data_IF_181034476922
#
_entry.id   IF_181034476922
#
_cell.length_a   1.000
_cell.length_b   1.000
_cell.length_c   1.000
_cell.angle_alpha   90.00
_cell.angle_beta   90.00
_cell.angle_gamma   90.00
#
_symmetry.space_group_name_H-M   'P 1'
#
loop_
_entity.id
_entity.type
_entity.pdbx_description
1 polymer ?
#
# COMPACT_ATOMS: atom_id res chain seq x y z
N UNK A 1 -36.90 15.88 33.85
CA UNK A 1 -37.22 15.97 32.57
C UNK A 1 -35.54 16.29 31.98
N UNK A 2 -35.65 17.70 32.28
CA UNK A 2 -33.83 18.23 31.68
C UNK A 2 -32.95 17.49 32.35
N UNK A 3 -32.89 16.80 33.53
CA UNK A 3 -31.51 15.78 33.46
C UNK A 3 -31.44 14.24 33.09
N UNK A 4 -32.44 14.07 32.63
CA UNK A 4 -32.67 13.12 31.86
C UNK A 4 -32.19 13.10 30.42
N UNK A 5 -32.38 14.34 29.90
CA UNK A 5 -32.13 14.39 28.28
C UNK A 5 -30.54 14.56 28.61
N UNK A 6 -29.89 15.78 29.32
CA UNK A 6 -28.31 15.70 29.33
C UNK A 6 -27.93 14.43 29.89
N UNK A 7 -27.71 13.34 30.21
CA UNK A 7 -27.50 12.08 30.24
C UNK A 7 -27.75 11.07 29.59
N UNK A 8 -28.62 12.13 28.58
CA UNK A 8 -29.16 11.13 27.56
C UNK A 8 -28.30 11.85 26.29
N UNK A 9 -28.00 12.21 26.20
CA UNK A 9 -26.94 13.09 25.31
C UNK A 9 -25.32 12.70 25.60
N UNK A 10 -25.04 13.10 26.65
CA UNK A 10 -23.24 12.70 27.26
C UNK A 10 -23.55 11.45 26.74
N UNK A 11 -24.14 9.86 27.37
CA UNK A 11 -24.00 8.60 26.41
C UNK A 11 -23.73 8.53 25.30
N UNK A 12 -25.01 9.18 24.27
CA UNK A 12 -24.52 9.35 22.73
C UNK A 12 -23.45 10.03 22.20
N UNK A 13 -22.89 10.96 22.43
CA UNK A 13 -21.83 11.50 22.63
C UNK A 13 -20.53 10.54 22.64
N UNK A 14 -20.61 10.16 23.90
CA UNK A 14 -19.61 9.24 24.24
C UNK A 14 -19.60 7.33 23.42
N UNK A 15 -20.66 6.95 22.91
CA UNK A 15 -20.58 6.37 22.16
C UNK A 15 -20.04 6.52 20.66
N UNK A 16 -20.58 8.01 20.55
CA UNK A 16 -20.05 8.33 18.73
C UNK A 16 -18.46 8.16 18.88
N UNK A 17 -18.04 9.09 20.31
CA UNK A 17 -16.30 9.20 20.00
C UNK A 17 -15.42 7.45 20.43
N UNK A 18 -15.99 6.82 20.94
CA UNK A 18 -15.71 5.35 21.19
C UNK A 18 -15.39 4.79 19.69
N UNK A 19 -15.66 5.11 18.53
CA UNK A 19 -15.78 4.39 17.01
C UNK A 19 -14.21 4.77 16.74
N UNK A 20 -13.54 5.56 17.07
CA UNK A 20 -12.13 6.18 16.47
C UNK A 20 -11.11 4.94 16.69
N UNK A 21 -11.35 3.85 15.87
CA UNK A 21 -10.54 2.70 16.01
C UNK A 21 -9.05 2.94 15.37
N UNK A 22 -8.25 3.82 15.91
CA UNK A 22 -6.82 4.00 15.46
C UNK A 22 -6.39 2.66 15.29
N UNK A 23 -6.85 2.80 13.69
CA UNK A 23 -5.78 1.39 12.74
C UNK A 23 -4.57 1.99 12.80
N UNK A 24 -3.43 1.72 13.95
CA UNK A 24 -1.86 1.80 13.60
C UNK A 24 -1.69 1.43 12.32
N UNK A 25 -1.97 2.28 11.31
CA UNK A 25 -2.78 1.84 10.20
C UNK A 25 -1.18 2.30 9.18
N UNK A 26 -0.01 2.64 9.52
CA UNK A 26 0.80 3.99 8.94
C UNK A 26 2.42 3.70 9.42
N UNK A 27 2.38 2.71 10.76
CA UNK A 27 3.23 2.80 11.42
C UNK A 27 4.38 2.23 10.45
N UNK A 28 4.66 1.88 9.36
CA UNK A 28 5.39 1.31 8.45
C UNK A 28 5.67 2.13 7.06
N UNK A 29 4.89 3.12 7.22
CA UNK A 29 5.41 4.36 6.30
C UNK A 29 6.61 5.32 6.32
N UNK A 30 7.18 5.46 7.40
CA UNK A 30 8.15 5.98 7.71
C UNK A 30 8.97 5.38 8.41
N UNK A 31 9.22 3.86 7.64
CA UNK A 31 10.23 2.93 7.91
C UNK A 31 10.60 2.25 6.26
N UNK A 32 12.24 1.88 6.44
CA UNK A 32 12.64 1.37 5.49
C UNK A 32 11.73 0.63 5.23
N UNK A 33 11.98 -0.71 3.88
CA UNK A 33 10.75 -2.15 4.08
C UNK A 33 11.40 -2.67 2.84
N UNK A 34 11.91 -3.94 3.26
CA UNK A 34 11.76 -5.27 1.99
C UNK A 34 11.25 -5.95 2.41
N UNK A 35 10.32 -6.30 0.90
CA UNK A 35 9.09 -7.09 1.04
C UNK A 35 9.18 -8.24 -0.10
N UNK A 36 9.50 -9.11 0.06
CA UNK A 36 9.31 -9.68 -1.54
C UNK A 36 7.40 -10.61 -1.32
N UNK A 37 7.14 -10.32 -3.21
CA UNK A 37 6.03 -10.25 -3.45
C UNK A 37 5.44 -10.73 -4.20
N UNK A 38 4.45 -11.45 -4.51
CA UNK A 38 3.42 -11.95 -6.29
C UNK A 38 2.60 -10.88 -6.49
N UNK A 39 3.10 -10.91 -7.42
CA UNK A 39 2.02 -9.84 -8.73
C UNK A 39 1.88 -10.92 -9.61
N UNK A 40 -0.12 -10.73 -9.45
CA UNK A 40 -0.86 -11.68 -10.21
C UNK A 40 -0.05 -13.39 -10.39
N UNK A 41 0.21 -13.62 -9.72
CA UNK A 41 0.19 -14.78 -9.10
C UNK A 41 1.75 -15.30 -10.34
N UNK A 42 1.80 -14.39 -10.93
CA UNK A 42 3.43 -14.24 -12.26
C UNK A 42 4.07 -14.16 -12.03
N UNK A 43 4.47 -12.98 -11.35
CA UNK A 43 5.55 -12.37 -10.90
C UNK A 43 6.16 -12.62 -9.59
N UNK A 44 7.48 -13.20 -9.53
CA UNK A 44 7.98 -12.63 -8.27
C UNK A 44 8.99 -11.75 -7.77
N UNK A 45 8.80 -10.59 -7.20
CA UNK A 45 9.22 -9.21 -7.03
C UNK A 45 9.54 -8.88 -5.85
N UNK A 46 11.13 -8.76 -5.70
CA UNK A 46 11.71 -7.55 -4.32
C UNK A 46 11.20 -6.01 -4.78
N UNK A 47 10.81 -5.86 -3.34
CA UNK A 47 10.30 -4.39 -3.24
C UNK A 47 11.65 -3.59 -2.42
N UNK A 48 11.94 -2.79 -2.41
CA UNK A 48 12.83 -2.06 -1.55
C UNK A 48 12.40 -0.61 -1.65
N UNK A 49 11.79 -0.01 -0.38
CA UNK A 49 11.00 1.22 -0.12
C UNK A 49 11.96 1.73 0.92
N UNK A 50 12.33 3.11 0.69
CA UNK A 50 13.27 4.22 1.89
C UNK A 50 12.28 5.36 1.43
N UNK A 51 13.30 6.15 2.48
CA UNK A 51 12.33 7.73 2.28
C UNK A 51 12.41 8.60 1.14
N UNK A 52 13.41 8.16 0.18
CA UNK A 52 13.56 9.00 -1.49
C UNK A 52 13.61 7.64 -2.41
N UNK A 53 13.52 6.58 -2.03
CA UNK A 53 13.75 5.73 -3.45
C UNK A 53 12.27 4.35 -3.33
N UNK A 54 11.67 4.04 -4.00
CA UNK A 54 11.25 2.88 -4.40
C UNK A 54 11.98 2.05 -5.15
N UNK A 55 12.39 0.82 -5.27
CA UNK A 55 12.91 -0.47 -5.98
C UNK A 55 12.30 -1.53 -6.54
N UNK A 56 12.02 -2.02 -7.62
CA UNK A 56 11.16 -2.89 -7.76
C UNK A 56 12.12 -3.57 -8.35
N UNK A 57 12.47 -4.93 -7.73
CA UNK A 57 13.06 -5.72 -8.96
C UNK A 57 12.24 -7.21 -9.17
N UNK A 58 12.72 -7.36 -10.20
CA UNK A 58 11.69 -8.78 -10.69
C UNK A 58 12.94 -9.97 -10.55
N UNK A 59 12.01 -11.16 -9.90
CA UNK A 59 12.84 -12.24 -9.26
C UNK A 59 12.71 -13.25 -10.46
N UNK A 60 11.68 -13.53 -10.96
CA UNK A 60 10.65 -14.37 -11.90
C UNK A 60 9.86 -13.61 -12.53
N UNK A 61 9.63 -14.54 -13.26
CA UNK A 61 9.83 -15.58 -14.65
C UNK A 61 11.58 -15.13 -15.18
N UNK A 62 11.99 -16.16 -15.16
CA UNK A 62 13.80 -15.52 -16.03
C UNK A 62 13.85 -15.01 -16.93
N UNK A 63 12.76 -14.77 -18.17
CA UNK A 63 12.55 -13.86 -18.98
C UNK A 63 12.57 -12.48 -18.46
N UNK A 64 12.22 -12.21 -17.41
CA UNK A 64 12.12 -10.73 -16.77
C UNK A 64 12.74 -10.60 -15.64
N UNK A 65 13.65 -11.48 -15.02
CA UNK A 65 14.33 -11.83 -13.64
C UNK A 65 15.66 -10.60 -14.19
N UNK A 66 15.75 -9.67 -13.29
CA UNK A 66 16.84 -8.64 -13.28
C UNK A 66 16.30 -7.50 -13.77
N UNK A 67 15.28 -7.40 -14.03
CA UNK A 67 14.70 -6.04 -14.43
C UNK A 67 14.34 -5.59 -13.42
N UNK A 68 14.83 -4.10 -13.23
CA UNK A 68 14.73 -3.37 -11.61
C UNK A 68 14.13 -2.29 -12.28
N UNK A 69 13.10 -1.57 -11.56
CA UNK A 69 12.30 -0.02 -11.84
C UNK A 69 12.34 0.72 -10.39
N UNK A 70 13.26 1.97 -10.76
CA UNK A 70 13.86 2.41 -9.74
C UNK A 70 12.77 4.36 -9.94
N UNK A 71 12.11 4.06 -8.40
CA UNK A 71 10.97 5.09 -8.59
C UNK A 71 11.53 6.33 -7.78
N UNK A 72 11.78 7.48 -7.54
CA UNK A 72 12.08 8.63 -7.06
C UNK A 72 11.39 9.35 -7.01
N UNK A 73 11.33 11.09 -6.37
CA UNK A 73 10.50 12.11 -6.51
C UNK A 73 10.92 12.52 -7.87
N UNK A 74 11.95 12.69 -8.12
CA UNK A 74 12.28 13.52 -8.97
C UNK A 74 12.09 12.69 -10.87
N UNK A 75 12.40 11.53 -10.77
CA UNK A 75 12.49 10.56 -12.04
C UNK A 75 11.98 8.77 -11.71
N UNK A 76 11.60 8.44 -12.87
CA UNK A 76 11.48 6.78 -12.68
C UNK A 76 12.45 6.53 -13.90
N UNK A 77 13.00 4.98 -13.45
CA UNK A 77 14.00 4.44 -14.45
C UNK A 77 13.61 3.14 -14.49
N UNK A 78 14.27 2.43 -15.71
CA UNK A 78 14.05 1.04 -15.71
C UNK A 78 15.48 0.60 -15.93
N UNK A 79 16.23 -0.21 -15.36
CA UNK A 79 17.61 -0.75 -15.55
C UNK A 79 17.35 -2.59 -15.74
N UNK A 80 18.48 -3.42 -16.47
CA UNK A 80 18.47 -4.17 -16.57
C UNK A 80 19.86 -4.25 -17.16
N UNK A 81 20.75 -5.61 -16.31
CA UNK A 81 22.35 -4.96 -16.52
C UNK A 81 23.14 -4.03 -16.36
N UNK A 82 23.58 -3.64 -17.31
CA UNK A 82 24.41 -2.61 -17.20
C UNK A 82 23.68 -1.57 -17.86
N UNK A 83 22.24 -1.80 -18.53
CA UNK A 83 21.74 -0.40 -19.07
C UNK A 83 20.59 0.26 -18.02
N UNK A 84 20.59 1.56 -17.74
CA UNK A 84 19.34 2.14 -17.08
C UNK A 84 18.96 3.28 -18.22
N UNK A 85 17.58 3.26 -18.12
CA UNK A 85 16.90 4.07 -18.75
C UNK A 85 15.89 5.10 -18.22
N UNK A 86 16.06 6.39 -18.53
CA UNK A 86 14.84 6.98 -17.63
C UNK A 86 13.72 7.15 -18.40
N UNK A 87 12.75 6.82 -17.47
CA UNK A 87 10.97 6.83 -18.05
C UNK A 87 10.29 7.94 -17.23
N UNK A 88 9.55 8.23 -18.56
CA UNK A 88 7.87 9.01 -17.70
C UNK A 88 7.31 8.22 -16.72
N UNK A 89 6.86 9.08 -15.06
CA UNK A 89 6.02 8.19 -14.29
C UNK A 89 4.79 7.82 -15.40
N UNK A 90 4.50 8.78 -15.96
CA UNK A 90 3.34 8.15 -16.37
C UNK A 90 3.57 6.47 -17.72
N UNK A 91 4.66 6.71 -18.35
CA UNK A 91 4.50 5.37 -19.04
C UNK A 91 4.56 4.20 -18.37
N UNK A 92 5.38 4.28 -16.82
CA UNK A 92 5.32 3.86 -15.47
C UNK A 92 4.48 3.57 -14.95
N UNK A 93 3.20 3.86 -14.78
CA UNK A 93 2.01 4.43 -14.00
C UNK A 93 1.56 3.36 -13.27
N UNK A 94 1.32 1.91 -13.73
CA UNK A 94 1.58 0.87 -12.70
C UNK A 94 2.33 0.15 -11.92
N UNK A 95 3.49 0.79 -12.19
CA UNK A 95 4.56 0.16 -11.68
C UNK A 95 5.06 1.50 -11.02
N UNK A 96 4.49 2.62 -10.52
CA UNK A 96 4.49 3.76 -9.65
C UNK A 96 3.44 3.60 -8.80
N UNK A 97 1.97 3.54 -9.12
CA UNK A 97 0.92 2.37 -8.27
C UNK A 97 1.70 1.13 -7.19
N UNK A 98 2.58 0.32 -7.61
CA UNK A 98 3.06 -1.11 -7.35
C UNK A 98 3.77 0.30 -6.24
N UNK A 99 4.89 0.58 -6.69
CA UNK A 99 6.09 1.83 -5.32
C UNK A 99 5.43 2.39 -4.62
N UNK A 100 3.78 2.71 -4.42
CA UNK A 100 2.82 3.32 -3.99
C UNK A 100 2.38 2.82 -2.77
N UNK A 101 2.39 1.40 -3.01
CA UNK A 101 1.87 0.53 -1.49
C UNK A 101 2.22 0.92 -0.21
N UNK A 102 3.50 1.22 0.37
CA UNK A 102 3.62 1.09 1.41
C UNK A 102 4.00 2.93 1.78
N UNK A 103 3.49 3.57 0.76
CA UNK A 103 3.54 5.25 1.07
C UNK A 103 2.15 5.81 1.65
N UNK A 104 0.93 4.82 0.77
CA UNK A 104 -0.04 5.28 1.13
C UNK A 104 -0.75 6.26 2.52
N UNK A 105 -1.30 7.79 2.46
CA UNK A 105 -1.46 8.59 3.51
C UNK A 105 -3.13 8.54 4.17
N UNK A 106 -3.08 8.82 5.35
CA UNK A 106 -5.06 8.86 5.45
C UNK A 106 -5.20 9.67 4.90
N UNK A 107 -4.76 10.80 4.55
CA UNK A 107 -5.68 11.45 3.37
C UNK A 107 -6.26 11.01 2.41
N UNK A 108 -6.03 9.83 1.69
CA UNK A 108 -6.42 9.09 0.77
C UNK A 108 -7.02 7.94 1.34
N UNK A 109 -7.11 7.87 2.36
CA UNK A 109 -8.37 6.67 3.02
C UNK A 109 -9.97 6.58 3.01
N UNK A 110 -10.43 6.26 1.94
CA UNK A 110 -11.74 6.21 1.86
C UNK A 110 -12.69 5.32 2.58
N UNK A 111 -12.11 4.26 3.23
CA UNK A 111 -12.81 3.18 4.07
C UNK A 111 -11.72 2.59 4.96
N UNK A 112 -12.71 1.93 6.05
CA UNK A 112 -11.75 0.83 6.80
C UNK A 112 -12.84 -0.25 7.31
N UNK A 113 -12.64 -1.79 6.98
CA UNK A 113 -13.75 -2.59 7.77
C UNK A 113 -13.21 -3.50 8.32
N UNK A 114 -13.49 -4.68 8.80
CA UNK A 114 -13.04 -5.96 9.45
C UNK A 114 -13.49 -7.15 8.76
N UNK A 115 -12.85 -7.95 7.90
CA UNK A 115 -13.26 -8.89 7.10
C UNK A 115 -13.07 -10.24 7.25
N UNK A 116 -13.51 -11.17 7.73
CA UNK A 116 -12.89 -12.62 8.21
C UNK A 116 -12.13 -12.39 9.61
N UNK A 117 -12.16 -11.00 10.72
CA UNK A 117 -11.37 -11.22 11.73
C UNK A 117 -9.96 -10.67 10.64
N UNK A 118 -9.82 -10.01 9.33
CA UNK A 118 -8.73 -9.14 9.09
C UNK A 118 -9.64 -8.08 9.23
N UNK A 119 -8.51 -6.87 9.06
CA UNK A 119 -8.90 -5.52 8.63
C UNK A 119 -8.44 -4.74 7.32
N UNK A 120 -9.45 -4.64 6.51
CA UNK A 120 -8.98 -4.27 5.33
C UNK A 120 -9.56 -2.76 5.03
N UNK A 121 -8.51 -2.05 4.27
CA UNK A 121 -8.15 -0.61 4.37
C UNK A 121 -8.50 -0.43 2.86
N UNK A 122 -8.77 0.77 1.97
CA UNK A 122 -9.13 1.54 0.89
C UNK A 122 -8.89 2.41 0.54
N UNK A 123 -7.98 2.85 -0.18
CA UNK A 123 -7.12 4.74 -0.44
C UNK A 123 -8.04 4.61 -2.10
N UNK A 124 -7.65 5.80 -2.25
CA UNK A 124 -8.20 6.29 -3.80
C UNK A 124 -7.36 7.19 -4.22
N UNK A 125 -6.23 7.27 -4.75
CA UNK A 125 -5.07 8.43 -5.10
C UNK A 125 -4.94 8.39 -6.50
N UNK A 126 -5.23 9.71 -7.54
CA UNK A 126 -5.25 10.35 -8.74
C UNK A 126 -5.89 8.73 -9.53
N UNK A 127 -7.14 8.40 -9.50
CA UNK A 127 -7.84 7.54 -9.97
C UNK A 127 -7.90 6.31 -9.94
N UNK A 128 -6.93 5.57 -9.00
CA UNK A 128 -6.39 4.51 -8.90
C UNK A 128 -7.23 4.41 -7.26
N UNK A 129 -7.26 3.11 -6.98
CA UNK A 129 -8.19 1.89 -6.09
C UNK A 129 -7.08 1.51 -5.30
N UNK A 130 -6.57 1.35 -3.69
CA UNK A 130 -5.76 0.54 -3.70
C UNK A 130 -6.95 -0.28 -2.39
N UNK A 131 -6.68 -1.91 -2.31
CA UNK A 131 -7.32 -2.29 -1.17
C UNK A 131 -6.37 -2.96 -0.72
N UNK A 132 -5.85 -2.48 0.37
CA UNK A 132 -5.06 -3.01 1.62
C UNK A 132 -5.42 -4.09 2.54
N UNK A 133 -5.42 -5.58 2.61
CA UNK A 133 -6.04 -6.61 3.75
C UNK A 133 -4.31 -6.58 4.40
N UNK A 134 -4.79 -6.02 5.72
CA UNK A 134 -4.09 -6.55 6.84
C UNK A 134 -3.67 -7.99 7.32
N UNK A 135 -2.15 -8.26 7.74
CA UNK A 135 -2.02 -9.10 8.53
C UNK A 135 -1.80 -8.95 9.67
N UNK A 136 -1.22 -9.90 10.74
CA UNK A 136 -0.62 -9.73 11.90
C UNK A 136 0.28 -8.50 12.19
N UNK A 137 0.58 -7.89 13.08
CA UNK A 137 1.08 -6.71 13.63
C UNK A 137 0.89 -5.40 12.44
N UNK A 138 -0.76 -5.42 11.77
CA UNK A 138 -0.91 -4.15 10.99
C UNK A 138 -0.05 -4.11 9.61
N UNK A 139 0.74 -4.85 9.47
CA UNK A 139 1.53 -5.28 7.98
C UNK A 139 0.58 -5.63 7.21
N UNK A 140 0.70 -4.73 5.71
CA UNK A 140 0.02 -5.70 4.61
C UNK A 140 0.52 -6.66 3.95
N UNK A 141 -0.53 -7.88 3.63
CA UNK A 141 -0.71 -9.05 3.47
C UNK A 141 -0.78 -9.24 2.38
N UNK A 142 -1.85 -8.33 1.48
CA UNK A 142 -2.77 -8.84 0.02
C UNK A 142 -3.25 -7.33 -0.44
N UNK A 143 -2.40 -6.86 -1.50
CA UNK A 143 -2.58 -5.76 -2.16
C UNK A 143 -3.90 -5.67 -3.32
N UNK A 144 -4.54 -5.11 -3.27
CA UNK A 144 -5.42 -4.92 -4.58
C UNK A 144 -5.05 -3.71 -5.29
N UNK A 145 -4.91 -3.03 -6.59
CA UNK A 145 -4.60 -2.32 -6.91
C UNK A 145 -5.97 -1.98 -8.54
N UNK A 146 -6.68 -1.19 -8.41
CA UNK A 146 -7.57 -0.65 -9.73
C UNK A 146 -7.08 0.42 -10.06
N UNK A 147 -7.17 0.39 -11.19
CA UNK A 147 -7.30 1.37 -12.92
C UNK A 147 -7.83 0.96 -13.26
N UNK A 148 -8.09 2.24 -14.37
CA UNK A 148 -8.77 1.93 -15.80
C UNK A 148 -7.76 1.45 -16.76
N UNK A 149 -6.50 1.29 -16.65
CA UNK A 149 -5.67 0.92 -17.25
C UNK A 149 -4.50 -0.47 -16.55
N UNK A 150 -5.12 -1.13 -15.68
CA UNK A 150 -4.33 -1.97 -14.61
C UNK A 150 -5.10 -2.72 -13.83
N UNK A 151 -4.85 -3.66 -13.38
CA UNK A 151 -5.41 -4.65 -12.03
C UNK A 151 -4.32 -5.20 -11.93
N UNK A 152 -4.11 -5.54 -10.36
CA UNK A 152 -3.07 -5.44 -9.72
C UNK A 152 -3.03 -6.51 -8.46
N UNK A 153 -3.36 -7.87 -8.81
CA UNK A 153 -3.22 -8.68 -7.02
C UNK A 153 -2.11 -9.14 -6.64
N UNK A 154 -1.76 -8.38 -5.17
CA UNK A 154 -0.73 -8.54 -4.94
C UNK A 154 -0.36 -9.15 -3.49
N UNK A 155 0.34 -10.11 -3.47
CA UNK A 155 0.39 -10.88 -2.38
C UNK A 155 1.86 -10.75 -1.50
N UNK A 156 2.08 -10.15 -0.66
CA UNK A 156 3.21 -9.92 0.16
C UNK A 156 3.60 -11.28 1.13
N UNK A 157 4.85 -11.92 0.61
CA UNK A 157 5.08 -13.02 1.00
C UNK A 157 5.83 -12.58 2.46
N UNK A 158 6.77 -12.11 2.39
CA UNK A 158 7.82 -11.70 3.10
C UNK A 158 7.84 -10.22 3.52
N UNK A 159 7.90 -9.27 4.58
CA UNK A 159 8.21 -8.14 5.04
C UNK A 159 9.01 -7.62 5.82
N UNK A 160 10.08 -7.10 5.84
CA UNK A 160 10.97 -6.55 7.00
C UNK A 160 10.99 -4.64 6.96
N UNK A 161 10.73 -4.74 8.17
CA UNK A 161 10.79 -3.55 8.70
C UNK A 161 12.14 -2.72 9.31
N UNK A 162 12.97 -1.83 9.44
CA UNK A 162 14.28 -1.25 9.46
C UNK A 162 14.00 0.33 9.94
#
# INVERSE_FOLDING_TARGET
MKKILLTLTLILVALICSCTRNYGILDYQNKDIVAECKINEKYKTEIIKTTDLCKIRVLEPIDAQGIEFEITKDGAFVAYNDLKIEMSKESLKGVCAIASIFSQSEEYLTGAWDEKGKSVLTFEQNGTHFQITLGENSTPKRVKILNEAFEYDIEICTIKLT
#
